data_IF_650684509485
#
_entry.id   IF_650684509485
#
_cell.length_a   1.000
_cell.length_b   1.000
_cell.length_c   1.000
_cell.angle_alpha   90.00
_cell.angle_beta   90.00
_cell.angle_gamma   90.00
#
_symmetry.space_group_name_H-M   'P 1'
#
loop_
_entity.id
_entity.type
_entity.pdbx_description
1 polymer ?
#
# COMPACT_ATOMS: atom_id res chain seq x y z
N UNK A 1 -5.91 61.96 -20.99
CA UNK A 1 -6.16 60.77 -20.43
C UNK A 1 -5.58 60.03 -19.30
N UNK A 2 -6.93 60.71 -18.16
CA UNK A 2 -7.02 59.95 -17.25
C UNK A 2 -7.77 58.55 -17.00
N UNK A 3 -6.92 57.75 -16.66
CA UNK A 3 -7.13 55.80 -16.78
C UNK A 3 -8.91 55.76 -16.00
N UNK A 4 -9.43 55.35 -16.56
CA UNK A 4 -10.78 54.91 -15.90
C UNK A 4 -10.63 53.96 -14.53
N UNK A 5 -10.87 54.19 -13.47
CA UNK A 5 -10.33 53.36 -12.18
C UNK A 5 -11.79 52.36 -12.31
N UNK A 6 -11.03 51.16 -12.68
CA UNK A 6 -11.99 49.89 -12.32
C UNK A 6 -12.80 49.84 -10.59
N UNK A 7 -13.53 49.85 -10.69
CA UNK A 7 -14.19 49.11 -8.84
C UNK A 7 -14.64 48.02 -9.08
N UNK A 8 -13.80 47.51 -8.03
CA UNK A 8 -14.03 45.78 -7.11
C UNK A 8 -14.74 45.78 -6.24
N UNK A 9 -15.90 45.14 -6.31
CA UNK A 9 -16.70 45.49 -5.07
C UNK A 9 -16.70 43.78 -3.86
N UNK A 10 -16.04 44.33 -2.89
CA UNK A 10 -15.62 43.56 -1.85
C UNK A 10 -16.68 43.22 -0.79
N UNK A 11 -17.51 42.28 -0.72
CA UNK A 11 -18.20 41.77 0.63
C UNK A 11 -17.57 42.34 1.54
N UNK A 12 -17.77 43.37 2.45
CA UNK A 12 -17.90 43.78 3.77
C UNK A 12 -18.89 42.97 4.69
N UNK A 13 -18.48 42.19 5.57
CA UNK A 13 -19.84 42.59 6.59
C UNK A 13 -19.84 43.19 7.77
N UNK A 14 -20.85 44.17 7.22
CA UNK A 14 -21.22 45.50 7.95
C UNK A 14 -21.34 45.42 9.35
N UNK A 15 -22.70 44.15 9.62
CA UNK A 15 -23.38 44.45 11.11
C UNK A 15 -22.35 43.57 11.92
N UNK A 16 -21.84 44.14 13.15
CA UNK A 16 -21.45 43.61 14.28
C UNK A 16 -22.52 42.56 15.10
N UNK A 17 -23.62 42.14 14.64
CA UNK A 17 -24.42 42.06 14.93
C UNK A 17 -24.52 40.45 14.78
N UNK A 18 -23.65 39.71 15.16
CA UNK A 18 -23.54 38.18 15.19
C UNK A 18 -25.05 37.43 14.65
N UNK A 19 -25.98 37.83 15.33
CA UNK A 19 -27.18 37.26 15.20
C UNK A 19 -28.06 37.84 13.75
N UNK A 20 -27.40 38.77 13.41
CA UNK A 20 -27.54 39.63 12.09
C UNK A 20 -27.35 38.74 10.57
N UNK A 21 -26.13 38.38 10.60
CA UNK A 21 -25.07 37.23 9.47
C UNK A 21 -26.01 36.14 9.93
N UNK A 22 -25.89 35.57 10.94
CA UNK A 22 -26.42 34.33 11.27
C UNK A 22 -28.29 34.21 10.55
N UNK A 23 -29.26 34.91 10.76
CA UNK A 23 -30.18 35.35 10.49
C UNK A 23 -30.68 35.15 9.03
N UNK A 24 -29.74 34.48 8.48
CA UNK A 24 -29.92 33.83 6.64
C UNK A 24 -31.27 34.41 6.16
N UNK A 25 -31.51 35.85 6.33
CA UNK A 25 -32.75 36.61 5.55
C UNK A 25 -32.96 36.37 4.44
N UNK A 26 -33.88 35.36 4.05
CA UNK A 26 -34.62 35.01 2.59
C UNK A 26 -35.50 36.08 2.16
N UNK A 27 -35.38 37.07 1.17
CA UNK A 27 -36.38 38.11 1.03
C UNK A 27 -37.46 37.06 -0.09
N UNK A 28 -36.97 36.16 -0.82
CA UNK A 28 -38.02 35.12 -1.20
C UNK A 28 -37.85 33.86 -1.57
N UNK A 29 -38.60 33.17 -0.93
CA UNK A 29 -38.62 31.73 -0.12
C UNK A 29 -39.30 31.25 -1.71
N UNK A 30 -40.09 31.37 -2.21
CA UNK A 30 -40.61 31.19 -3.50
C UNK A 30 -39.60 30.60 -4.36
N UNK A 31 -38.48 31.59 -4.64
CA UNK A 31 -37.16 31.91 -5.50
C UNK A 31 -36.13 29.95 -5.26
N UNK A 32 -35.90 30.14 -4.22
CA UNK A 32 -35.55 28.98 -3.43
C UNK A 32 -36.02 27.51 -4.05
N UNK A 33 -37.57 27.85 -3.66
CA UNK A 33 -38.58 26.47 -4.81
C UNK A 33 -38.61 26.46 -6.06
N UNK A 34 -38.59 27.54 -6.50
CA UNK A 34 -38.53 27.57 -7.85
C UNK A 34 -37.34 26.84 -8.25
N UNK A 35 -35.89 27.44 -7.85
CA UNK A 35 -34.57 26.82 -8.10
C UNK A 35 -34.74 25.34 -8.39
N UNK A 36 -35.12 24.62 -7.04
CA UNK A 36 -35.23 23.49 -6.96
C UNK A 36 -36.46 22.32 -7.91
N UNK A 37 -37.19 23.15 -7.99
CA UNK A 37 -37.81 22.84 -9.60
C UNK A 37 -37.26 22.94 -10.99
N UNK A 38 -36.69 23.87 -10.57
CA UNK A 38 -35.33 24.39 -12.40
C UNK A 38 -34.46 23.18 -12.58
N UNK A 39 -33.57 22.91 -11.15
CA UNK A 39 -33.00 21.72 -11.40
C UNK A 39 -32.87 20.39 -11.04
N UNK A 40 -34.75 20.00 -10.88
CA UNK A 40 -34.77 18.91 -11.21
C UNK A 40 -35.19 18.13 -9.75
N UNK A 41 -35.35 18.66 -8.83
CA UNK A 41 -35.35 18.23 -7.11
C UNK A 41 -36.85 17.65 -7.07
N UNK A 42 -37.67 18.34 -7.65
CA UNK A 42 -38.87 17.74 -8.00
C UNK A 42 -39.56 16.98 -8.86
N UNK A 43 -38.64 16.34 -9.62
CA UNK A 43 -38.75 15.09 -10.34
C UNK A 43 -38.13 14.06 -9.33
N UNK A 44 -39.16 13.39 -8.73
CA UNK A 44 -39.38 12.46 -7.74
C UNK A 44 -38.48 11.02 -8.23
N UNK A 45 -37.29 10.89 -8.18
CA UNK A 45 -36.49 9.46 -8.31
C UNK A 45 -36.82 8.80 -7.24
N UNK A 46 -37.10 7.23 -7.25
CA UNK A 46 -37.39 6.56 -6.16
C UNK A 46 -36.15 6.65 -4.96
N UNK A 47 -36.69 7.50 -4.22
CA UNK A 47 -36.34 7.61 -2.52
C UNK A 47 -36.08 6.88 -1.73
N UNK A 48 -36.45 5.40 -1.93
CA UNK A 48 -36.83 4.18 -0.91
C UNK A 48 -35.13 3.64 -0.52
N UNK A 49 -34.78 3.95 0.67
CA UNK A 49 -33.94 3.65 1.73
C UNK A 49 -33.60 2.46 2.17
N UNK A 50 -32.68 1.68 2.25
CA UNK A 50 -32.63 0.17 2.33
C UNK A 50 -33.19 0.09 4.01
N UNK A 51 -33.89 -0.99 4.35
CA UNK A 51 -34.68 -0.90 5.86
C UNK A 51 -34.01 -2.31 6.13
N UNK A 52 -34.11 -3.46 5.83
CA UNK A 52 -32.99 -4.03 5.74
C UNK A 52 -32.54 -5.08 5.06
N UNK A 53 -31.61 -5.89 5.01
CA UNK A 53 -30.59 -6.87 4.47
C UNK A 53 -30.53 -8.25 4.81
N UNK A 54 -31.14 -9.40 4.13
CA UNK A 54 -30.86 -10.41 4.60
C UNK A 54 -29.74 -11.69 3.39
N UNK A 55 -28.80 -12.26 4.33
CA UNK A 55 -27.86 -12.16 3.98
C UNK A 55 -27.72 -14.04 4.41
N UNK A 56 -27.44 -15.02 3.05
CA UNK A 56 -27.09 -16.26 3.41
C UNK A 56 -25.75 -16.35 2.79
N UNK A 57 -24.94 -17.01 3.44
CA UNK A 57 -23.58 -17.30 3.00
C UNK A 57 -23.44 -18.16 3.40
N UNK A 58 -21.97 -18.19 2.78
CA UNK A 58 -20.93 -19.79 3.26
C UNK A 58 -19.23 -19.40 3.55
N UNK A 59 -18.52 -20.14 4.28
CA UNK A 59 -17.15 -20.08 4.36
C UNK A 59 -16.22 -20.99 3.65
N UNK A 60 -15.17 -20.80 3.69
CA UNK A 60 -14.09 -21.68 3.19
C UNK A 60 -12.74 -21.63 3.77
N UNK A 61 -12.91 -22.26 5.44
CA UNK A 61 -11.41 -21.42 5.77
C UNK A 61 -10.19 -21.66 4.91
N UNK A 62 -8.70 -20.95 5.38
CA UNK A 62 -7.53 -21.31 4.55
C UNK A 62 -6.96 -22.54 5.59
N UNK A 63 -6.78 -23.32 4.45
CA UNK A 63 -6.13 -24.72 4.98
C UNK A 63 -4.70 -24.89 4.78
N UNK A 64 -4.36 -24.16 3.79
CA UNK A 64 -2.75 -24.06 3.33
C UNK A 64 -2.19 -22.77 2.44
N UNK A 65 -0.70 -22.73 3.00
CA UNK A 65 -0.13 -22.27 1.95
C UNK A 65 0.74 -22.20 1.56
N UNK A 66 0.91 -21.67 0.61
CA UNK A 66 1.98 -22.15 -0.94
C UNK A 66 2.96 -21.07 -0.67
N UNK A 67 4.30 -21.14 -0.52
CA UNK A 67 5.66 -21.12 -0.81
C UNK A 67 6.60 -21.28 -0.94
N UNK A 68 7.11 -20.21 -2.70
CA UNK A 68 8.18 -21.23 -3.41
C UNK A 68 7.45 -22.77 -3.72
N UNK A 69 8.47 -23.94 -3.59
CA UNK A 69 7.76 -25.09 -3.82
C UNK A 69 7.22 -25.94 -2.53
N UNK A 70 7.34 -24.91 -1.41
CA UNK A 70 6.92 -25.46 -0.06
C UNK A 70 5.52 -25.41 0.33
N UNK A 71 4.98 -26.63 0.11
CA UNK A 71 3.26 -26.14 1.01
C UNK A 71 3.38 -26.75 2.06
N UNK A 72 2.76 -25.79 2.85
CA UNK A 72 2.43 -25.77 4.70
C UNK A 72 0.88 -25.52 4.95
N UNK A 73 1.00 -26.47 6.08
CA UNK A 73 -0.63 -26.65 6.61
C UNK A 73 -0.66 -25.83 8.09
N UNK A 74 -2.22 -25.09 7.69
CA UNK A 74 -1.99 -23.71 8.36
C UNK A 74 -3.23 -23.88 9.32
N UNK A 75 -2.94 -23.55 10.66
CA UNK A 75 -3.92 -23.63 11.65
C UNK A 75 -4.69 -22.44 11.38
N UNK A 76 -6.00 -22.72 11.23
CA UNK A 76 -7.12 -20.91 11.27
C UNK A 76 -6.92 -20.18 12.38
N UNK A 77 -6.39 -20.32 13.76
CA UNK A 77 -6.24 -19.50 14.58
C UNK A 77 -4.91 -18.56 14.59
N UNK A 78 -4.15 -19.21 13.98
CA UNK A 78 -2.58 -18.78 13.71
C UNK A 78 -2.47 -17.02 12.93
N UNK A 79 -1.66 -16.26 13.18
CA UNK A 79 -1.82 -15.06 11.92
C UNK A 79 -0.54 -15.75 10.68
N UNK A 80 -0.60 -15.21 9.33
CA UNK A 80 0.14 -15.78 8.46
C UNK A 80 1.14 -14.98 8.42
N UNK A 81 1.87 -13.93 8.88
CA UNK A 81 2.50 -13.28 8.83
C UNK A 81 3.80 -13.74 8.91
N UNK A 82 3.74 -14.69 10.35
CA UNK A 82 4.96 -15.47 10.24
C UNK A 82 5.63 -16.81 9.58
N UNK A 83 4.67 -17.13 9.17
CA UNK A 83 4.87 -18.79 8.19
C UNK A 83 5.17 -17.95 6.28
N UNK A 84 4.46 -16.69 6.18
CA UNK A 84 5.12 -16.29 4.79
C UNK A 84 6.50 -15.64 4.78
N UNK A 85 7.01 -14.67 5.89
CA UNK A 85 7.62 -13.83 6.22
C UNK A 85 8.81 -14.11 6.74
N UNK A 86 8.94 -15.45 7.41
CA UNK A 86 9.90 -16.42 8.17
C UNK A 86 11.01 -16.24 7.07
N UNK A 87 12.36 -15.87 7.57
CA UNK A 87 13.36 -16.55 7.12
C UNK A 87 13.34 -17.98 8.04
N UNK A 88 14.07 -19.31 7.13
CA UNK A 88 15.20 -20.57 7.51
C UNK A 88 16.15 -20.28 7.48
N UNK A 89 16.79 -20.62 8.30
CA UNK A 89 17.85 -21.31 8.24
C UNK A 89 18.58 -22.71 7.65
N UNK A 90 19.20 -22.09 6.18
CA UNK A 90 19.25 -22.96 5.08
C UNK A 90 21.21 -22.68 4.45
N UNK A 91 22.02 -24.03 4.96
CA UNK A 91 23.19 -23.44 4.48
C UNK A 91 23.92 -22.46 4.79
N UNK A 92 23.76 -21.85 6.30
CA UNK A 92 24.74 -20.77 6.39
C UNK A 92 23.61 -19.47 5.62
N UNK A 93 22.91 -19.25 5.27
CA UNK A 93 22.25 -18.47 4.76
C UNK A 93 20.62 -18.23 5.30
N UNK A 94 19.95 -16.85 5.64
CA UNK A 94 18.61 -17.04 5.76
C UNK A 94 17.72 -17.00 4.81
N UNK A 95 17.17 -18.29 4.37
CA UNK A 95 16.64 -18.37 3.12
C UNK A 95 15.34 -17.93 3.01
N UNK A 96 14.26 -16.73 2.91
CA UNK A 96 12.62 -16.77 2.85
C UNK A 96 12.08 -17.36 1.73
N UNK A 97 11.30 -18.39 1.94
CA UNK A 97 10.88 -18.65 1.01
C UNK A 97 9.99 -18.07 -0.12
N UNK A 98 8.92 -17.24 0.54
CA UNK A 98 8.47 -16.46 -0.44
C UNK A 98 8.65 -15.00 -0.70
N UNK A 99 10.35 -14.92 -0.70
CA UNK A 99 10.13 -13.42 -0.72
C UNK A 99 11.00 -13.43 -2.10
N UNK A 100 11.04 -12.68 -3.23
CA UNK A 100 11.34 -12.42 -4.54
C UNK A 100 12.56 -11.27 -4.61
N UNK A 101 13.55 -11.70 -4.41
CA UNK A 101 14.60 -10.65 -4.28
C UNK A 101 14.75 -9.82 -5.69
N UNK A 102 14.12 -10.28 -6.62
CA UNK A 102 14.17 -9.33 -8.08
C UNK A 102 12.91 -8.43 -8.23
N UNK A 103 12.07 -8.42 -7.25
CA UNK A 103 10.74 -7.87 -7.12
C UNK A 103 11.21 -6.80 -5.21
N UNK A 104 11.72 -7.10 -4.70
CA UNK A 104 12.06 -6.76 -3.10
C UNK A 104 10.49 -7.27 -2.63
N UNK A 105 9.65 -8.26 -2.63
CA UNK A 105 8.22 -8.53 -2.46
C UNK A 105 8.24 -9.83 -2.11
N UNK A 106 7.30 -10.37 -1.19
CA UNK A 106 6.59 -11.60 -1.02
C UNK A 106 5.66 -12.10 -2.00
N UNK A 107 5.85 -13.41 -2.79
CA UNK A 107 4.88 -14.16 -3.44
C UNK A 107 4.54 -15.21 -2.91
N UNK A 108 3.29 -15.37 -2.21
CA UNK A 108 2.82 -16.87 -1.87
C UNK A 108 1.02 -17.35 -2.64
N UNK A 109 1.11 -18.34 -2.53
CA UNK A 109 -0.71 -18.76 -2.45
C UNK A 109 -1.49 -19.23 -1.22
N UNK A 110 -2.49 -18.94 -1.37
CA UNK A 110 -3.22 -19.37 -0.11
C UNK A 110 -4.70 -20.47 -0.69
N UNK A 111 -4.81 -21.91 -0.27
CA UNK A 111 -5.83 -22.94 -0.80
C UNK A 111 -6.54 -22.95 0.59
N UNK A 112 -8.12 -22.90 0.28
CA UNK A 112 -9.35 -23.26 0.68
C UNK A 112 -9.38 -24.41 0.08
N UNK A 113 -10.68 -25.30 0.62
CA UNK A 113 -11.01 -26.80 0.05
C UNK A 113 -12.02 -25.76 -1.31
N UNK A 114 -12.52 -24.31 -1.71
CA UNK A 114 -13.18 -24.04 -2.68
C UNK A 114 -12.02 -22.70 -3.80
N UNK A 115 -11.51 -22.64 -3.30
CA UNK A 115 -10.32 -21.14 -3.86
C UNK A 115 -9.06 -21.54 -3.67
N UNK A 116 -8.36 -21.07 -5.02
CA UNK A 116 -6.98 -20.79 -4.89
C UNK A 116 -7.10 -19.30 -4.49
N UNK A 117 -6.15 -18.57 -4.04
CA UNK A 117 -5.87 -17.15 -3.48
C UNK A 117 -4.03 -16.74 -3.84
N UNK A 118 -3.86 -15.79 -4.74
CA UNK A 118 -2.29 -15.36 -4.77
C UNK A 118 -2.24 -14.21 -4.44
N UNK A 119 -1.01 -13.62 -3.59
CA UNK A 119 -0.28 -12.58 -3.54
C UNK A 119 1.28 -12.48 -4.29
N UNK A 120 1.08 -11.53 -4.91
CA UNK A 120 2.51 -11.70 -5.76
C UNK A 120 3.24 -9.98 -5.40
N UNK A 121 2.92 -9.40 -4.60
CA UNK A 121 3.38 -8.10 -4.43
C UNK A 121 3.62 -7.23 -2.76
N UNK A 122 3.27 -8.27 -1.91
CA UNK A 122 3.43 -8.14 -0.81
C UNK A 122 4.82 -7.64 0.11
N UNK A 123 4.67 -6.42 0.35
CA UNK A 123 5.63 -5.96 0.71
C UNK A 123 6.35 -6.03 2.06
N UNK A 124 5.36 -7.14 3.06
CA UNK A 124 5.81 -7.52 4.04
C UNK A 124 5.45 -6.36 5.42
N UNK A 125 4.15 -5.83 5.40
CA UNK A 125 4.04 -4.88 5.96
C UNK A 125 2.47 -4.77 6.03
N UNK A 126 1.47 -5.14 7.17
CA UNK A 126 -0.11 -4.52 6.54
C UNK A 126 -1.06 -5.74 5.77
N UNK A 127 -0.70 -7.06 5.79
CA UNK A 127 -1.32 -7.88 4.98
C UNK A 127 -2.90 -7.68 4.61
N UNK A 128 -3.61 -7.60 3.82
CA UNK A 128 -4.95 -7.12 4.01
C UNK A 128 -5.09 -7.54 2.38
N UNK A 129 -6.99 -7.72 2.68
CA UNK A 129 -7.40 -8.63 0.91
C UNK A 129 -7.22 -8.20 -0.17
N UNK A 130 -6.77 -7.10 -0.23
CA UNK A 130 -6.40 -6.47 -1.22
C UNK A 130 -4.98 -6.55 -2.71
N UNK A 131 -4.15 -7.67 -1.44
CA UNK A 131 -2.70 -7.86 -1.97
C UNK A 131 -3.27 -9.24 -2.36
N UNK A 132 -4.57 -9.96 -2.55
CA UNK A 132 -4.97 -11.71 -3.08
C UNK A 132 -5.68 -11.08 -4.13
N UNK A 133 -5.22 -11.95 -5.21
CA UNK A 133 -5.91 -11.91 -6.40
C UNK A 133 -6.59 -13.72 -6.17
N UNK A 134 -7.82 -14.40 -6.91
CA UNK A 134 -8.06 -15.76 -7.23
C UNK A 134 -7.60 -16.09 -8.66
N UNK A 135 -6.46 -17.02 -8.18
CA UNK A 135 -6.03 -18.00 -8.96
C UNK A 135 -7.27 -19.26 -9.75
N UNK A 136 -7.95 -19.55 -8.71
CA UNK A 136 -9.00 -21.19 -9.31
C UNK A 136 -10.09 -20.91 -8.08
N UNK A 137 -10.98 -21.34 -8.81
CA UNK A 137 -12.14 -22.23 -7.98
C UNK A 137 -12.19 -23.49 -8.13
N UNK A 138 -12.43 -24.23 -7.28
CA UNK A 138 -12.87 -25.73 -7.06
C UNK A 138 -14.03 -25.87 -6.54
N UNK A 139 -14.99 -27.12 -6.85
CA UNK A 139 -16.14 -27.74 -6.61
C UNK A 139 -16.70 -27.35 -5.12
N UNK A 140 -15.73 -27.14 -4.39
CA UNK A 140 -15.94 -26.76 -2.87
C UNK A 140 -16.60 -27.42 -2.18
N UNK A 141 -16.13 -28.94 -1.95
CA UNK A 141 -16.15 -29.64 -1.14
C UNK A 141 -15.83 -28.97 0.76
N UNK A 142 -16.56 -28.87 1.27
CA UNK A 142 -15.99 -28.75 3.04
C UNK A 142 -16.34 -27.08 2.94
N UNK A 143 -17.06 -26.57 2.52
CA UNK A 143 -17.57 -25.41 2.56
C UNK A 143 -18.73 -25.26 4.08
N UNK A 144 -17.99 -24.12 4.85
CA UNK A 144 -19.04 -24.03 6.00
C UNK A 144 -20.34 -23.46 6.16
N UNK A 145 -21.29 -23.73 6.37
CA UNK A 145 -22.50 -23.07 5.76
C UNK A 145 -22.84 -21.58 7.45
N UNK A 146 -22.85 -20.55 6.76
CA UNK A 146 -22.99 -19.56 8.02
C UNK A 146 -24.72 -19.48 8.52
N UNK A 147 -25.23 -19.48 9.92
CA UNK A 147 -26.42 -19.19 9.37
C UNK A 147 -26.91 -17.83 8.67
N UNK A 148 -28.07 -17.53 8.38
CA UNK A 148 -28.75 -16.84 7.59
C UNK A 148 -29.08 -15.74 8.40
N UNK A 149 -28.68 -14.43 8.20
CA UNK A 149 -28.68 -13.04 8.99
C UNK A 149 -29.33 -11.95 8.30
N UNK A 150 -30.23 -11.35 9.43
CA UNK A 150 -30.75 -10.34 8.79
C UNK A 150 -30.16 -8.92 9.38
N UNK A 151 -29.63 -7.83 8.76
CA UNK A 151 -28.90 -6.66 9.20
C UNK A 151 -30.29 -5.66 8.90
N UNK A 152 -29.80 -4.47 9.97
CA UNK A 152 -30.43 -3.32 9.41
C UNK A 152 -29.27 -2.36 9.12
N UNK A 153 -29.11 -2.37 7.55
CA UNK A 153 -27.88 -1.00 7.20
C UNK A 153 -28.32 -0.20 7.57
N UNK A 154 -26.74 0.53 7.50
CA UNK A 154 -26.76 2.03 8.23
C UNK A 154 -25.62 2.74 7.04
N UNK A 155 -26.39 3.60 6.08
CA UNK A 155 -26.18 4.76 5.67
C UNK A 155 -24.83 5.10 5.81
N UNK A 156 -23.64 5.39 4.69
CA UNK A 156 -22.36 6.04 5.20
C UNK A 156 -22.73 7.69 5.55
N UNK A 157 -22.15 8.09 6.39
CA UNK A 157 -21.92 9.34 6.95
C UNK A 157 -20.95 9.61 7.05
N UNK A 158 -20.49 11.00 7.29
CA UNK A 158 -19.00 11.95 7.74
C UNK A 158 -19.69 12.83 8.01
N UNK A 159 -18.76 13.90 9.45
CA UNK A 159 -19.09 14.95 9.10
C UNK A 159 -18.66 16.06 7.92
N UNK A 160 -20.20 16.73 7.73
CA UNK A 160 -19.27 17.47 6.45
C UNK A 160 -20.39 16.84 5.21
N UNK A 161 -21.20 15.38 5.48
CA UNK A 161 -21.50 14.93 4.25
C UNK A 161 -22.74 15.44 4.36
N UNK A 162 -23.28 16.24 2.60
CA UNK A 162 -24.41 16.59 2.30
C UNK A 162 -25.51 15.73 2.80
N UNK A 163 -26.65 16.15 3.61
CA UNK A 163 -27.89 15.56 4.10
C UNK A 163 -29.19 15.13 2.93
N UNK A 164 -29.17 13.82 2.55
CA UNK A 164 -30.36 13.66 1.61
C UNK A 164 -31.29 14.30 1.70
N UNK A 165 -32.02 14.55 2.77
CA UNK A 165 -33.32 15.12 3.06
C UNK A 165 -34.02 16.17 3.23
N UNK A 166 -32.78 16.94 3.88
CA UNK A 166 -32.91 18.37 3.82
C UNK A 166 -31.57 19.47 3.90
N UNK A 167 -31.80 20.96 3.39
CA UNK A 167 -31.21 21.61 3.10
C UNK A 167 -31.06 21.83 5.29
N UNK A 168 -29.18 21.54 5.11
CA UNK A 168 -28.43 22.10 6.17
C UNK A 168 -27.46 22.81 6.03
N UNK A 169 -26.99 23.76 7.02
CA UNK A 169 -25.66 24.16 7.07
C UNK A 169 -24.96 23.45 7.51
N UNK A 170 -23.93 23.28 6.68
CA UNK A 170 -22.71 22.60 6.93
C UNK A 170 -22.07 23.20 8.35
N UNK A 171 -21.76 22.22 9.51
CA UNK A 171 -20.65 22.91 10.23
C UNK A 171 -19.53 22.74 9.89
N UNK A 172 -19.05 23.94 10.17
CA UNK A 172 -17.24 24.19 10.11
C UNK A 172 -16.67 22.95 10.79
N UNK A 173 -15.72 22.25 9.86
CA UNK A 173 -14.45 21.53 10.45
C UNK A 173 -14.49 20.17 9.54
N UNK A 174 -15.04 20.16 8.40
CA UNK A 174 -14.82 18.96 7.72
C UNK A 174 -14.61 19.28 5.83
N UNK A 175 -13.88 20.38 5.71
CA UNK A 175 -13.00 20.84 4.23
C UNK A 175 -12.96 20.06 3.51
N UNK A 176 -13.61 19.14 2.25
CA UNK A 176 -12.36 18.24 1.40
C UNK A 176 -12.01 19.11 0.25
N UNK A 177 -12.57 20.43 -0.17
CA UNK A 177 -12.27 21.44 -0.88
C UNK A 177 -10.97 22.40 -0.40
N UNK A 178 -10.31 21.93 0.41
CA UNK A 178 -9.03 22.87 1.26
C UNK A 178 -8.23 21.93 1.19
N UNK A 179 -7.61 20.80 0.30
CA UNK A 179 -6.23 20.42 0.45
C UNK A 179 -5.18 20.98 1.04
N UNK A 180 -4.68 21.39 2.31
CA UNK A 180 -3.23 21.69 2.99
C UNK A 180 -2.29 21.51 2.24
N UNK A 181 -1.92 20.56 1.21
CA UNK A 181 -0.91 20.04 0.32
C UNK A 181 -1.16 19.06 -0.64
N UNK A 182 -2.22 18.73 -1.41
CA UNK A 182 -1.88 18.08 -2.38
C UNK A 182 -1.62 18.29 -3.75
N UNK A 183 -1.22 17.54 -4.21
CA UNK A 183 -0.85 17.55 -5.88
C UNK A 183 -1.74 17.00 -5.99
N UNK A 184 -2.43 17.35 -7.14
CA UNK A 184 -3.91 16.75 -7.73
C UNK A 184 -3.74 15.97 -8.65
N UNK A 185 -4.39 14.57 -8.31
CA UNK A 185 -4.04 13.47 -8.81
C UNK A 185 -5.74 13.00 -9.19
N UNK A 186 -5.55 11.34 -9.92
CA UNK A 186 -7.11 11.40 -10.02
C UNK A 186 -7.70 10.65 -8.81
N UNK A 187 -7.50 10.09 -7.88
CA UNK A 187 -7.65 9.81 -7.00
C UNK A 187 -8.41 11.21 -6.04
N UNK A 188 -8.05 12.27 -5.47
CA UNK A 188 -7.84 13.68 -5.41
C UNK A 188 -9.18 13.82 -6.04
N UNK A 189 -9.42 13.85 -7.26
CA UNK A 189 -10.69 14.17 -7.72
C UNK A 189 -11.77 13.02 -7.79
N UNK A 190 -11.56 11.89 -7.88
CA UNK A 190 -12.77 11.10 -7.47
C UNK A 190 -13.30 11.06 -5.78
N UNK A 191 -12.45 11.59 -5.26
CA UNK A 191 -13.00 11.28 -3.82
C UNK A 191 -14.34 12.19 -3.77
N UNK A 192 -13.68 14.02 -3.89
CA UNK A 192 -15.09 15.18 -3.81
C UNK A 192 -16.16 14.58 -4.58
N UNK A 193 -15.53 14.03 -5.88
CA UNK A 193 -17.48 13.75 -6.84
C UNK A 193 -17.87 12.25 -5.72
N UNK A 194 -17.76 11.50 -5.76
CA UNK A 194 -18.24 10.63 -4.66
C UNK A 194 -18.76 10.76 -3.59
N UNK A 195 -18.35 11.71 -2.49
CA UNK A 195 -19.10 12.72 -1.46
C UNK A 195 -20.07 13.41 -2.01
N UNK A 196 -19.77 14.18 -2.76
CA UNK A 196 -20.91 15.42 -3.42
C UNK A 196 -22.00 14.46 -4.22
N UNK A 197 -21.64 13.64 -4.62
CA UNK A 197 -22.60 12.64 -5.34
C UNK A 197 -23.62 11.45 -5.17
N UNK A 198 -22.68 10.40 -4.71
CA UNK A 198 -23.30 9.23 -4.65
C UNK A 198 -22.99 8.52 -3.23
N UNK A 199 -22.70 9.48 -2.17
CA UNK A 199 -22.79 9.06 -1.25
C UNK A 199 -23.94 8.60 0.07
N UNK A 200 -24.84 8.86 -0.74
CA UNK A 200 -26.37 8.85 -0.28
C UNK A 200 -26.97 7.57 -0.25
N UNK A 201 -25.99 6.50 -1.73
CA UNK A 201 -26.44 5.55 -1.98
C UNK A 201 -25.32 4.30 -1.76
N UNK A 202 -25.01 4.14 -0.37
CA UNK A 202 -23.83 3.59 -0.01
C UNK A 202 -24.26 3.57 1.62
N UNK A 203 -24.02 2.03 1.81
CA UNK A 203 -24.84 1.43 3.20
C UNK A 203 -23.65 0.20 3.47
N UNK A 204 -23.92 0.55 5.24
CA UNK A 204 -23.23 -0.42 5.83
C UNK A 204 -23.71 -1.66 6.43
N UNK A 205 -23.26 -2.72 6.12
CA UNK A 205 -23.98 -4.02 6.96
C UNK A 205 -22.57 -4.87 8.17
N UNK A 206 -22.80 -5.06 9.23
CA UNK A 206 -21.95 -5.72 10.03
C UNK A 206 -22.21 -7.10 9.88
N UNK A 207 -21.47 -7.48 8.78
CA UNK A 207 -21.52 -9.07 8.10
C UNK A 207 -20.34 -9.76 8.98
N UNK A 208 -19.96 -10.18 10.21
CA UNK A 208 -18.98 -10.86 10.72
C UNK A 208 -18.79 -12.18 10.35
N UNK A 209 -17.70 -12.25 10.15
CA UNK A 209 -16.94 -13.61 9.35
C UNK A 209 -15.99 -14.02 10.01
N UNK A 210 -15.62 -15.62 10.26
CA UNK A 210 -14.21 -15.84 10.68
C UNK A 210 -13.16 -15.15 9.76
N UNK A 211 -11.85 -14.98 10.41
CA UNK A 211 -10.83 -14.43 9.87
C UNK A 211 -10.16 -15.73 9.29
N UNK A 212 -9.32 -15.71 8.17
CA UNK A 212 -8.33 -16.29 7.63
C UNK A 212 -9.74 -17.56 6.70
N UNK A 213 -10.55 -16.76 6.01
CA UNK A 213 -11.74 -17.44 5.81
C UNK A 213 -12.32 -16.76 4.09
N UNK A 214 -12.31 -17.39 3.27
CA UNK A 214 -13.13 -17.08 2.04
C UNK A 214 -14.87 -16.92 2.52
N UNK A 215 -15.35 -15.74 2.33
CA UNK A 215 -17.26 -16.35 2.26
C UNK A 215 -17.32 -16.28 1.02
N UNK A 216 -18.21 -16.69 0.58
CA UNK A 216 -19.16 -16.82 -0.97
C UNK A 216 -20.59 -16.65 -0.54
N UNK A 217 -20.88 -15.49 -0.38
CA UNK A 217 -22.42 -14.93 -0.38
C UNK A 217 -23.28 -16.14 -1.45
N UNK A 218 -24.45 -16.40 -0.84
CA UNK A 218 -24.87 -17.09 -1.78
C UNK A 218 -26.66 -16.46 -2.14
N UNK A 219 -27.31 -15.73 -1.46
CA UNK A 219 -28.41 -14.91 -1.96
C UNK A 219 -27.90 -13.51 -0.99
N UNK A 220 -28.49 -12.44 -0.89
CA UNK A 220 -28.29 -11.05 -0.64
C UNK A 220 -29.73 -10.07 -1.24
N UNK A 221 -30.69 -10.54 -0.07
CA UNK A 221 -32.00 -9.63 -0.76
C UNK A 221 -32.00 -8.50 0.77
N UNK A 222 -32.49 -7.44 -0.12
CA UNK A 222 -32.49 -6.24 0.60
C UNK A 222 -34.14 -5.84 0.32
N UNK A 223 -34.54 -4.97 1.74
CA UNK A 223 -36.23 -4.57 2.04
C UNK A 223 -36.14 -3.26 1.80
N UNK A 224 -36.81 -2.44 1.19
CA UNK A 224 -36.18 -0.86 0.90
C UNK A 224 -37.95 -0.19 2.05
N UNK A 225 -37.62 0.93 2.28
CA UNK A 225 -38.61 1.57 3.35
C UNK A 225 -40.24 1.72 2.85
N UNK A 226 -40.58 0.98 1.29
CA UNK A 226 -41.84 0.70 1.08
C UNK A 226 -41.82 -0.38 0.88
N UNK A 227 -41.15 -1.42 1.46
CA UNK A 227 -41.75 -2.90 1.96
C UNK A 227 -41.04 -3.53 0.04
N UNK A 228 -40.67 -3.47 -0.58
CA UNK A 228 -40.26 -3.94 -1.51
C UNK A 228 -39.10 -4.74 -1.23
N UNK A 229 -39.23 -5.88 -1.48
CA UNK A 229 -37.66 -6.99 -2.09
C UNK A 229 -37.63 -6.66 -2.95
N UNK A 230 -36.01 -6.78 -2.95
CA UNK A 230 -34.93 -6.88 -4.33
C UNK A 230 -34.17 -8.03 -3.74
N UNK A 231 -33.59 -9.18 -4.86
CA UNK A 231 -32.54 -9.89 -4.75
C UNK A 231 -31.54 -9.41 -5.40
N UNK A 232 -30.55 -9.30 -4.69
CA UNK A 232 -29.54 -8.24 -5.30
C UNK A 232 -28.58 -9.24 -5.91
N UNK A 233 -27.89 -9.39 -6.92
CA UNK A 233 -26.99 -10.31 -8.00
C UNK A 233 -25.87 -9.59 -7.80
N UNK A 234 -24.04 -10.02 -7.83
CA UNK A 234 -23.27 -9.70 -7.73
C UNK A 234 -23.03 -9.16 -9.00
N UNK A 235 -22.07 -7.94 -9.25
CA UNK A 235 -21.72 -7.42 -10.34
C UNK A 235 -20.32 -8.27 -11.06
N UNK A 236 -20.93 -8.81 -12.39
CA UNK A 236 -20.09 -9.84 -13.51
C UNK A 236 -19.50 -9.00 -14.50
N UNK A 237 -19.49 -7.99 -14.73
CA UNK A 237 -18.53 -6.82 -15.34
C UNK A 237 -16.85 -7.33 -16.10
N UNK A 238 -17.07 -7.49 -16.74
CA UNK A 238 -15.49 -7.37 -17.40
C UNK A 238 -14.61 -5.90 -17.04
N UNK A 239 -14.37 -5.39 -16.39
CA UNK A 239 -13.70 -4.39 -15.99
C UNK A 239 -12.79 -4.14 -14.95
N UNK A 240 -12.18 -3.31 -14.24
CA UNK A 240 -11.14 -3.12 -13.17
C UNK A 240 -12.12 -2.72 -11.63
N UNK A 241 -11.77 -3.49 -10.80
CA UNK A 241 -13.02 -3.26 -9.66
C UNK A 241 -12.10 -3.55 -8.34
N UNK A 242 -12.39 -2.12 -7.31
CA UNK A 242 -11.85 -1.86 -6.45
C UNK A 242 -12.46 -2.44 -5.11
N UNK A 243 -13.53 -3.18 -4.73
CA UNK A 243 -13.84 -3.70 -3.42
C UNK A 243 -14.28 -5.39 -3.97
N UNK A 244 -13.34 -5.97 -5.21
CA UNK A 244 -13.65 -7.51 -5.23
C UNK A 244 -12.14 -7.64 -4.96
N UNK A 245 -11.86 -9.07 -5.02
CA UNK A 245 -10.81 -10.16 -5.03
C UNK A 245 -11.14 -10.30 -6.93
N UNK A 246 -9.87 -9.39 -7.88
CA UNK A 246 -9.69 -9.96 -9.08
C UNK A 246 -9.50 -11.36 -9.18
N UNK A 247 -9.80 -11.75 -10.64
CA UNK A 247 -9.51 -13.31 -11.24
C UNK A 247 -8.29 -13.11 -11.77
N UNK A 248 -7.18 -14.00 -11.40
CA UNK A 248 -6.15 -13.66 -12.46
C UNK A 248 -6.94 -14.63 -14.02
N UNK A 249 -6.06 -14.07 -14.86
CA UNK A 249 -6.56 -14.13 -16.59
C UNK A 249 -6.68 -15.69 -16.84
N UNK A 250 -6.07 -16.74 -15.95
CA UNK A 250 -6.53 -18.10 -16.85
C UNK A 250 -7.54 -18.37 -15.48
N UNK A 251 -7.88 -18.11 -14.02
CA UNK A 251 -9.27 -18.69 -13.17
C UNK A 251 -10.07 -19.06 -13.83
N UNK A 252 -10.60 -19.20 -14.88
CA UNK A 252 -11.97 -19.68 -15.85
C UNK A 252 -13.11 -18.53 -15.46
N UNK A 253 -14.45 -19.24 -15.03
CA UNK A 253 -15.36 -17.80 -14.71
C UNK A 253 -14.89 -17.33 -13.71
N UNK A 254 -14.62 -15.85 -14.25
CA UNK A 254 -14.37 -14.53 -13.43
C UNK A 254 -15.07 -14.73 -12.11
N UNK A 255 -14.55 -14.42 -10.62
CA UNK A 255 -15.45 -14.10 -9.60
C UNK A 255 -16.33 -12.68 -9.83
N UNK A 256 -17.28 -12.95 -9.51
CA UNK A 256 -18.02 -11.41 -9.21
C UNK A 256 -17.72 -10.98 -7.74
N UNK A 257 -19.07 -9.68 -7.49
CA UNK A 257 -18.63 -8.91 -6.30
C UNK A 257 -19.29 -9.72 -4.83
N UNK A 258 -19.50 -11.18 -5.35
CA UNK A 258 -19.84 -12.61 -4.52
C UNK A 258 -18.69 -13.17 -3.53
N UNK A 259 -17.47 -13.50 -3.77
CA UNK A 259 -16.49 -13.28 -2.70
C UNK A 259 -15.66 -12.52 -1.85
N UNK A 260 -15.60 -12.90 -0.75
CA UNK A 260 -15.24 -11.43 0.44
C UNK A 260 -14.15 -12.47 0.75
N UNK A 261 -13.00 -11.91 0.99
CA UNK A 261 -11.76 -12.35 1.52
C UNK A 261 -11.25 -11.76 3.16
N UNK A 262 -11.09 -11.96 3.96
CA UNK A 262 -11.03 -11.74 5.08
C UNK A 262 -9.79 -12.64 5.77
N UNK A 263 -8.38 -11.89 5.38
CA UNK A 263 -6.70 -12.90 5.90
C UNK A 263 -6.72 -13.07 7.50
N UNK A 264 -6.39 -13.91 8.03
CA UNK A 264 -6.29 -14.55 9.68
C UNK A 264 -4.60 -13.12 9.78
N UNK A 265 -4.84 -11.94 10.46
CA UNK A 265 -3.56 -11.57 10.04
C UNK A 265 -3.24 -11.06 11.80
N UNK A 266 -2.28 -10.78 11.96
CA UNK A 266 -1.96 -10.57 13.86
C UNK A 266 -2.49 -8.80 13.60
N UNK A 267 -3.27 -9.20 14.52
CA UNK A 267 -3.76 -7.49 14.99
C UNK A 267 -2.76 -6.86 15.60
N UNK A 268 -1.55 -7.15 15.86
CA UNK A 268 -0.55 -6.22 16.58
C UNK A 268 1.04 -6.76 16.09
N UNK A 269 1.86 -6.32 15.50
CA UNK A 269 3.20 -6.37 15.28
C UNK A 269 3.87 -5.62 16.11
N UNK A 270 4.78 -6.23 17.57
CA UNK A 270 5.97 -5.73 17.53
C UNK A 270 7.77 -5.04 15.93
N UNK A 271 7.46 -4.41 15.97
CA UNK A 271 8.70 -4.21 15.52
C UNK A 271 10.22 -4.21 16.32
N UNK A 272 10.94 -4.77 16.90
CA UNK A 272 12.21 -4.78 17.26
C UNK A 272 13.61 -4.26 16.70
N UNK A 273 14.34 -4.52 16.79
CA UNK A 273 15.64 -4.83 16.39
C UNK A 273 15.59 -4.43 14.92
N UNK A 274 16.08 -3.59 13.71
CA UNK A 274 16.67 -3.54 12.46
C UNK A 274 17.89 -4.28 12.16
N UNK A 275 17.60 -5.11 12.06
CA UNK A 275 19.31 -6.23 11.69
C UNK A 275 19.53 -5.46 10.08
N UNK A 276 19.07 -5.12 9.36
CA UNK A 276 19.69 -4.32 8.46
C UNK A 276 18.59 -3.28 7.53
N UNK A 277 19.62 -2.26 7.26
CA UNK A 277 18.37 -1.15 6.40
C UNK A 277 19.29 -0.86 5.17
N UNK A 278 18.31 -1.33 3.91
CA UNK A 278 18.98 -0.74 2.63
C UNK A 278 18.57 0.19 2.31
N UNK A 279 18.60 0.99 1.36
CA UNK A 279 18.27 2.05 0.65
C UNK A 279 18.96 2.23 -0.87
N UNK A 280 17.68 1.91 -1.87
CA UNK A 280 18.57 2.23 -3.11
C UNK A 280 17.88 3.03 -3.64
N UNK A 281 18.97 4.01 -4.18
CA UNK A 281 18.63 5.32 -3.92
C UNK A 281 19.05 5.59 -6.56
N UNK A 282 18.12 6.31 -7.01
CA UNK A 282 18.05 6.26 -7.97
C UNK A 282 19.43 7.53 -8.23
N UNK A 283 20.13 7.30 -9.37
CA UNK A 283 21.25 8.22 -9.44
C UNK A 283 20.74 8.92 -11.20
N UNK A 284 20.02 9.43 -11.51
CA UNK A 284 19.47 9.93 -12.86
C UNK A 284 20.58 10.97 -13.82
N UNK A 285 21.78 10.98 -13.13
CA UNK A 285 23.05 11.63 -13.71
C UNK A 285 23.92 10.14 -14.39
N UNK A 286 23.75 9.32 -13.44
CA UNK A 286 24.59 8.10 -13.69
C UNK A 286 23.69 6.96 -14.59
N UNK A 287 22.44 6.86 -14.70
CA UNK A 287 21.51 5.96 -14.82
C UNK A 287 21.40 4.69 -14.74
N UNK A 288 21.63 4.90 -12.77
CA UNK A 288 22.10 3.83 -12.20
C UNK A 288 21.35 3.35 -11.04
N UNK A 289 21.48 2.61 -9.97
CA UNK A 289 20.96 2.59 -8.85
C UNK A 289 21.97 2.24 -7.79
N UNK A 290 21.76 2.81 -7.06
CA UNK A 290 22.77 2.92 -5.70
C UNK A 290 22.00 1.85 -4.30
N UNK A 291 22.63 0.76 -4.09
CA UNK A 291 22.31 0.17 -2.69
C UNK A 291 22.97 0.36 -1.66
N UNK A 292 22.86 1.57 -0.60
CA UNK A 292 23.44 1.96 0.24
C UNK A 292 22.66 1.15 1.49
N UNK A 293 23.95 0.17 2.02
CA UNK A 293 23.59 -0.27 3.23
C UNK A 293 24.11 0.61 4.43
N UNK A 294 22.77 1.32 4.76
CA UNK A 294 22.61 2.48 6.12
C UNK A 294 23.15 1.85 7.42
N UNK A 295 22.35 0.53 7.36
CA UNK A 295 22.73 -0.59 8.70
C UNK A 295 22.76 -2.04 8.77
N UNK A 296 23.57 -2.96 8.89
CA UNK A 296 23.67 -4.39 8.62
C UNK A 296 24.08 -4.72 10.41
N UNK A 297 23.78 -6.30 10.55
CA UNK A 297 24.47 -6.88 11.47
C UNK A 297 25.62 -7.32 11.03
N UNK A 298 26.75 -7.86 11.68
CA UNK A 298 27.85 -8.68 11.77
C UNK A 298 27.70 -10.07 12.04
N UNK A 299 28.11 -10.99 11.64
CA UNK A 299 28.23 -12.52 12.10
C UNK A 299 28.41 -12.63 13.74
N UNK A 300 28.68 -11.71 14.26
CA UNK A 300 29.13 -11.60 15.58
C UNK A 300 28.14 -11.07 16.53
N UNK A 301 27.03 -10.60 15.36
CA UNK A 301 25.62 -9.86 16.28
C UNK A 301 26.08 -8.38 16.70
N UNK A 302 26.86 -7.64 15.90
CA UNK A 302 26.79 -6.28 16.16
C UNK A 302 26.44 -5.52 15.07
N UNK A 303 25.76 -4.65 15.47
CA UNK A 303 25.08 -3.38 14.59
C UNK A 303 25.65 -2.65 13.91
N UNK A 304 26.12 -2.31 12.61
CA UNK A 304 26.89 -1.10 12.31
C UNK A 304 26.32 -0.20 11.33
N UNK A 305 26.48 0.86 11.57
CA UNK A 305 25.38 1.99 11.22
C UNK A 305 26.47 2.98 10.24
N UNK A 306 26.51 2.20 9.22
CA UNK A 306 27.64 3.66 8.16
C UNK A 306 26.30 4.50 7.80
N UNK A 307 27.15 5.78 8.11
CA UNK A 307 26.90 7.15 7.64
C UNK A 307 26.59 8.15 8.79
N UNK A 308 26.61 7.45 10.29
CA UNK A 308 27.02 8.15 11.37
C UNK A 308 28.48 8.73 11.48
N UNK A 309 28.36 10.42 11.37
CA UNK A 309 29.52 11.01 10.83
C UNK A 309 30.55 10.70 11.70
N UNK A 310 31.25 9.93 12.59
CA UNK A 310 31.82 9.59 13.24
C UNK A 310 33.08 8.82 12.93
N UNK A 311 32.24 7.98 11.62
CA UNK A 311 33.81 6.98 10.75
C UNK A 311 34.15 8.18 9.69
N UNK A 312 33.26 8.94 9.33
CA UNK A 312 33.82 10.08 8.26
C UNK A 312 35.29 10.15 8.63
N UNK A 313 35.52 10.82 9.96
CA UNK A 313 36.88 11.41 10.66
C UNK A 313 38.21 10.71 10.66
N UNK A 314 37.62 8.99 10.33
CA UNK A 314 38.52 7.94 10.81
C UNK A 314 39.18 7.23 9.08
N UNK A 315 39.10 7.83 8.24
CA UNK A 315 39.60 7.32 7.43
C UNK A 315 40.15 8.61 6.70
N UNK A 316 42.06 8.79 6.84
CA UNK A 316 42.67 9.66 6.59
C UNK A 316 42.82 11.23 7.32
N UNK A 317 43.03 11.29 8.26
CA UNK A 317 43.65 12.41 8.56
C UNK A 317 44.94 12.44 8.97
N UNK A 318 45.67 12.22 7.95
CA UNK A 318 46.95 12.41 7.54
C UNK A 318 47.62 13.91 7.91
N UNK A 319 47.69 13.94 8.93
CA UNK A 319 48.15 15.72 9.48
C UNK A 319 49.21 15.94 9.01
N UNK A 320 49.43 15.44 7.72
CA UNK A 320 50.47 16.45 6.31
C UNK A 320 50.06 17.28 5.33
N UNK A 321 50.09 18.57 5.74
CA UNK A 321 49.61 19.17 3.80
C UNK A 321 49.71 18.30 3.15
N UNK A 322 49.23 17.86 2.37
CA UNK A 322 49.41 17.02 1.29
C UNK A 322 48.82 18.31 0.37
N UNK A 323 50.55 18.42 -0.63
CA UNK A 323 50.18 19.38 -1.81
C UNK A 323 49.20 19.27 -2.39
N UNK A 324 48.83 20.71 -3.17
CA UNK A 324 47.25 20.94 -3.70
C UNK A 324 47.07 19.67 -4.87
N UNK A 325 46.65 18.68 -4.83
CA UNK A 325 46.81 17.50 -6.05
C UNK A 325 45.05 17.43 -6.54
N UNK A 326 45.25 17.71 -8.03
CA UNK A 326 44.17 17.17 -8.70
C UNK A 326 43.51 15.73 -8.76
N UNK A 327 42.23 15.22 -8.38
CA UNK A 327 41.92 14.25 -8.74
C UNK A 327 40.57 14.33 -9.41
N UNK A 328 40.88 13.32 -10.25
CA UNK A 328 39.95 12.60 -11.56
C UNK A 328 38.39 12.36 -11.15
N UNK A 329 38.62 11.85 -9.81
CA UNK A 329 37.16 11.37 -8.89
C UNK A 329 37.80 10.67 -7.46
N UNK A 330 36.47 10.83 -7.24
CA UNK A 330 36.59 11.13 -5.60
C UNK A 330 36.60 9.28 -5.37
N UNK A 331 37.27 8.35 -3.73
CA UNK A 331 36.45 7.57 -3.57
C UNK A 331 34.51 7.17 -2.99
N UNK A 332 34.64 6.15 -3.54
CA UNK A 332 33.18 5.67 -3.32
C UNK A 332 33.20 4.50 -2.20
N UNK A 333 32.56 5.14 -0.81
CA UNK A 333 32.53 4.25 0.52
C UNK A 333 32.43 2.88 0.20
N UNK A 334 32.56 2.15 0.89
CA UNK A 334 32.50 0.40 0.14
C UNK A 334 31.06 -0.02 0.59
N UNK A 335 30.34 0.98 1.38
CA UNK A 335 28.58 0.77 1.40
C UNK A 335 27.92 0.83 0.43
N UNK A 336 28.04 1.87 -0.23
CA UNK A 336 27.15 2.05 -1.66
C UNK A 336 27.53 0.97 -2.56
N UNK A 337 26.73 0.12 -2.92
CA UNK A 337 26.52 -0.89 -4.43
C UNK A 337 26.38 -0.71 -5.56
N UNK A 338 26.74 0.00 -6.67
CA UNK A 338 26.04 0.31 -7.85
C UNK A 338 25.54 -1.24 -8.41
N UNK A 339 24.11 -0.90 -8.75
CA UNK A 339 23.29 -1.47 -9.52
C UNK A 339 22.99 -1.20 -10.68
N UNK A 340 23.32 -1.75 -11.69
CA UNK A 340 24.01 -1.32 -13.39
C UNK A 340 22.66 -1.73 -14.45
N UNK A 341 22.04 -1.19 -15.21
CA UNK A 341 20.91 -1.63 -15.89
C UNK A 341 21.46 -2.59 -17.41
N UNK A 342 20.82 -4.05 -17.25
CA UNK A 342 21.24 -4.64 -18.00
C UNK A 342 19.90 -5.05 -18.94
N UNK A 343 19.15 -5.09 -20.03
CA UNK A 343 18.21 -5.45 -21.19
C UNK A 343 18.56 -7.18 -21.22
N UNK A 344 17.31 -8.16 -21.08
CA UNK A 344 16.94 -8.82 -21.31
C UNK A 344 16.20 -8.70 -22.50
N UNK A 345 16.54 -9.89 -23.59
CA UNK A 345 16.42 -9.70 -25.23
C UNK A 345 16.42 -8.55 -25.57
N UNK A 346 17.41 -8.47 -26.87
CA UNK A 346 17.38 -7.36 -27.69
C UNK A 346 16.34 -7.15 -29.19
N UNK A 347 15.22 -7.64 -28.59
CA UNK A 347 14.07 -7.11 -29.21
C UNK A 347 13.52 -5.74 -29.19
N UNK A 348 13.45 -4.91 -30.26
CA UNK A 348 13.49 -3.42 -30.59
C UNK A 348 11.93 -2.90 -29.41
N UNK A 349 11.29 -3.53 -28.95
CA UNK A 349 10.00 -3.08 -28.71
C UNK A 349 9.23 -3.92 -27.06
N UNK A 350 10.01 -4.63 -26.74
CA UNK A 350 10.05 -5.27 -25.16
C UNK A 350 10.76 -6.13 -24.70
N UNK A 351 12.34 -5.31 -24.54
CA UNK A 351 13.58 -5.48 -23.67
C UNK A 351 13.17 -5.11 -22.09
N UNK A 352 12.69 -6.30 -21.24
CA UNK A 352 12.80 -5.85 -19.91
C UNK A 352 14.42 -5.75 -19.25
N UNK A 353 14.50 -4.60 -18.39
CA UNK A 353 15.49 -4.22 -18.12
C UNK A 353 15.60 -4.23 -16.35
N UNK A 354 16.61 -5.39 -16.37
CA UNK A 354 16.91 -5.76 -14.78
C UNK A 354 17.93 -5.01 -14.39
N UNK A 355 18.40 -4.25 -13.11
CA UNK A 355 19.63 -4.05 -12.35
C UNK A 355 19.91 -4.70 -11.95
N UNK A 356 21.44 -5.13 -12.16
CA UNK A 356 22.60 -5.61 -11.72
C UNK A 356 23.34 -5.55 -10.87
N UNK A 357 23.65 -5.73 -9.93
CA UNK A 357 24.44 -5.61 -8.69
C UNK A 357 26.23 -5.94 -9.32
N UNK A 358 26.78 -4.87 -9.27
CA UNK A 358 27.80 -4.76 -9.22
C UNK A 358 28.61 -4.37 -8.05
N UNK A 359 30.45 -4.11 -8.37
CA UNK A 359 30.97 -3.88 -7.04
C UNK A 359 31.81 -2.49 -8.29
N UNK A 360 32.39 -1.35 -6.44
CA UNK A 360 33.14 -0.45 -6.92
C UNK A 360 34.82 -0.83 -6.21
N UNK A 361 34.69 -2.04 -4.80
CA UNK A 361 35.87 -2.31 -4.67
C UNK A 361 36.66 -3.39 -5.14
N UNK A 362 37.56 -3.10 -6.31
CA UNK A 362 38.49 -4.37 -7.37
C UNK A 362 38.98 -5.47 -6.42
N UNK A 363 39.39 -5.22 -5.14
CA UNK A 363 39.81 -6.70 -4.23
C UNK A 363 38.27 -7.62 -3.60
N UNK A 364 36.90 -6.98 -4.02
CA UNK A 364 35.91 -7.63 -3.75
C UNK A 364 35.81 -9.14 -4.52
N UNK A 365 35.92 -10.37 -3.98
CA UNK A 365 35.56 -11.23 -4.65
C UNK A 365 34.13 -12.01 -4.25
N UNK A 366 33.70 -13.38 -5.12
CA UNK A 366 32.80 -13.78 -4.53
C UNK A 366 32.97 -14.54 -3.13
N UNK A 367 34.25 -15.15 -2.12
CA UNK A 367 34.63 -15.28 -1.38
C UNK A 367 34.64 -14.26 -0.14
N UNK A 368 34.93 -12.72 -0.56
CA UNK A 368 35.03 -11.92 0.02
C UNK A 368 34.59 -10.41 -0.67
N UNK A 369 32.67 -10.90 -0.60
CA UNK A 369 32.04 -9.52 -0.95
C UNK A 369 32.11 -8.35 -0.83
N UNK A 370 31.89 -7.61 -1.20
CA UNK A 370 31.89 -5.46 -1.04
C UNK A 370 30.65 -5.45 -0.15
N UNK A 371 29.64 -6.08 -0.53
CA UNK A 371 28.44 -6.07 0.64
C UNK A 371 28.56 -6.65 1.46
N UNK A 372 27.29 -6.37 2.63
CA UNK A 372 27.27 -6.96 4.59
C UNK A 372 26.03 -7.63 4.68
N UNK A 373 25.37 -6.88 4.04
CA UNK A 373 23.44 -7.17 4.35
C UNK A 373 23.17 -8.75 3.65
N UNK A 374 22.50 -9.17 4.16
CA UNK A 374 21.65 -10.58 3.70
C UNK A 374 20.32 -9.69 2.03
N UNK A 375 19.75 -8.80 2.13
CA UNK A 375 19.04 -8.12 1.67
C UNK A 375 19.86 -7.61 -0.05
N UNK A 376 20.99 -7.45 0.25
CA UNK A 376 21.90 -6.66 -1.17
C UNK A 376 22.70 -8.46 -1.28
N UNK A 377 22.82 -8.91 -0.67
CA UNK A 377 23.42 -10.40 -0.81
C UNK A 377 22.50 -11.33 -1.98
N UNK A 378 21.30 -11.44 -1.50
CA UNK A 378 20.08 -12.24 -2.30
C UNK A 378 19.64 -11.20 -3.30
N UNK A 379 19.35 -9.96 -3.15
CA UNK A 379 19.32 -9.23 -4.52
C UNK A 379 20.21 -8.88 -5.74
N UNK A 380 21.03 -10.33 -6.19
CA UNK A 380 21.69 -9.78 -7.35
C UNK A 380 21.52 -9.45 -8.71
N UNK A 381 20.37 -9.82 -9.28
CA UNK A 381 18.99 -8.91 -9.95
C UNK A 381 17.96 -8.38 -9.37
N UNK A 382 17.71 -6.79 -9.80
CA UNK A 382 16.78 -6.51 -9.66
C UNK A 382 15.68 -5.65 -10.41
N UNK A 383 14.14 -6.00 -10.48
CA UNK A 383 13.54 -5.03 -12.06
C UNK A 383 13.92 -3.58 -11.98
N UNK A 384 13.73 -3.44 -13.13
CA UNK A 384 14.35 -1.60 -13.04
C UNK A 384 12.84 -1.00 -12.16
N UNK A 385 11.54 -1.27 -12.57
CA UNK A 385 10.42 -0.77 -12.26
C UNK A 385 10.19 -0.56 -10.94
N UNK A 386 10.58 -2.03 -10.26
CA UNK A 386 10.73 -1.76 -8.74
C UNK A 386 11.49 -0.58 -7.67
N UNK A 387 11.78 0.24 -8.47
CA UNK A 387 12.92 1.66 -8.12
C UNK A 387 12.37 2.68 -8.23
N UNK A 388 11.40 3.13 -7.82
CA UNK A 388 10.81 4.43 -7.97
C UNK A 388 12.05 5.80 -8.22
N UNK A 389 11.43 6.55 -8.49
CA UNK A 389 12.23 7.91 -8.61
C UNK A 389 13.17 8.32 -7.12
N UNK A 390 12.09 8.03 -6.53
CA UNK A 390 12.08 8.27 -4.92
C UNK A 390 12.58 7.17 -4.44
N UNK A 391 13.51 6.65 -4.72
CA UNK A 391 14.11 5.59 -4.40
C UNK A 391 12.86 4.47 -3.33
N UNK A 392 13.66 3.49 -2.94
CA UNK A 392 12.84 2.65 -2.13
C UNK A 392 13.93 2.26 -1.04
N UNK A 393 13.10 1.43 0.36
CA UNK A 393 14.41 1.10 1.46
C UNK A 393 13.76 -0.33 2.01
N UNK A 394 14.57 -1.40 2.31
CA UNK A 394 14.03 -2.45 2.48
C UNK A 394 14.67 -2.27 3.83
N UNK A 395 13.98 -3.14 4.90
CA UNK A 395 14.58 -3.32 6.14
C UNK A 395 13.98 -4.79 6.18
N UNK A 396 15.38 -5.47 6.88
CA UNK A 396 15.36 -6.82 7.70
C UNK A 396 14.82 -6.77 8.94
N UNK A 397 14.10 -7.00 9.69
CA UNK A 397 13.69 -6.42 10.86
C UNK A 397 13.31 -7.54 11.74
N UNK A 398 13.45 -7.78 13.45
CA UNK A 398 12.72 -9.00 14.15
C UNK A 398 11.36 -8.73 14.44
N UNK A 399 10.38 -9.43 14.13
CA UNK A 399 8.89 -9.25 14.38
C UNK A 399 8.48 -10.09 15.58
N UNK A 400 7.51 -9.90 15.90
CA UNK A 400 6.82 -10.45 17.16
C UNK A 400 5.56 -10.36 17.63
N UNK A 401 4.65 -11.48 17.16
CA UNK A 401 3.26 -11.38 17.55
C UNK A 401 2.36 -12.18 18.34
N UNK A 402 1.41 -12.31 18.80
CA UNK A 402 0.56 -13.00 19.08
C UNK A 402 -0.68 -13.32 18.73
N UNK A 403 -0.79 -14.88 18.57
CA UNK A 403 -2.07 -15.48 17.54
C UNK A 403 -3.40 -15.63 18.73
N UNK A 404 -4.05 -16.44 18.44
CA UNK A 404 -5.73 -16.63 18.95
C UNK A 404 -5.56 -17.67 19.47
N UNK A 405 -4.38 -18.73 19.65
CA UNK A 405 -4.38 -19.84 20.58
C UNK A 405 -3.44 -19.93 21.40
N UNK A 406 -4.13 -20.47 22.40
CA UNK A 406 -3.32 -21.08 23.60
C UNK A 406 -1.76 -21.13 23.10
N UNK A 407 -1.03 -20.42 23.73
CA UNK A 407 0.79 -20.30 23.94
C UNK A 407 1.07 -19.64 21.96
N UNK A 408 0.27 -19.29 21.59
CA UNK A 408 0.25 -19.00 20.20
C UNK A 408 1.39 -17.95 20.12
N UNK A 409 2.87 -17.80 20.47
CA UNK A 409 3.64 -16.63 19.99
C UNK A 409 4.46 -16.66 19.14
N UNK A 410 5.08 -15.72 18.00
CA UNK A 410 5.23 -16.19 16.82
C UNK A 410 6.76 -14.87 16.88
N UNK A 411 7.45 -15.26 17.17
CA UNK A 411 8.88 -14.80 16.37
C UNK A 411 9.74 -15.10 15.39
N UNK A 412 10.29 -13.96 14.26
CA UNK A 412 10.20 -14.30 12.82
C UNK A 412 11.27 -13.04 12.76
N UNK A 413 12.05 -13.34 11.96
CA UNK A 413 12.57 -12.21 11.33
C UNK A 413 11.95 -12.10 9.68
N UNK A 414 11.78 -10.93 9.12
CA UNK A 414 10.96 -10.59 7.96
C UNK A 414 11.29 -9.35 7.61
N UNK A 415 11.60 -9.21 6.10
CA UNK A 415 11.67 -8.08 5.18
C UNK A 415 10.45 -6.87 4.86
N UNK A 416 10.84 -5.79 5.16
CA UNK A 416 9.78 -4.85 4.74
C UNK A 416 10.03 -3.80 4.12
N UNK A 417 9.65 -3.50 2.45
CA UNK A 417 9.60 -2.29 1.75
C UNK A 417 8.81 -1.10 1.86
N UNK A 418 9.47 -0.02 1.70
CA UNK A 418 8.73 1.53 2.22
C UNK A 418 9.46 2.28 1.07
N UNK A 419 8.59 3.05 0.51
CA UNK A 419 9.16 4.23 -0.40
C UNK A 419 10.18 4.73 0.29
N UNK A 420 10.99 5.17 -0.72
CA UNK A 420 12.15 6.06 -0.06
C UNK A 420 12.07 7.45 -0.03
N UNK A 421 13.22 7.97 0.48
CA UNK A 421 12.96 9.69 0.49
C UNK A 421 13.56 10.78 -0.21
N UNK A 422 14.03 9.82 -0.88
CA UNK A 422 14.59 10.61 -1.85
C UNK A 422 16.08 10.91 -1.43
N UNK A 423 17.62 10.16 -1.63
CA UNK A 423 18.74 10.35 -1.07
C UNK A 423 19.70 10.99 -1.60
N UNK A 424 20.35 11.91 -1.94
CA UNK A 424 21.25 12.22 -2.50
C UNK A 424 22.44 11.24 -2.69
N UNK A 425 23.13 10.85 -3.73
CA UNK A 425 23.93 9.68 -4.08
C UNK A 425 25.14 9.86 -3.27
N UNK A 426 25.92 8.52 -3.31
CA UNK A 426 27.43 8.66 -3.03
C UNK A 426 28.47 9.65 -2.58
N UNK A 427 27.90 10.97 -2.93
CA UNK A 427 28.47 12.12 -3.47
C UNK A 427 30.16 12.14 -4.36
N UNK A 428 29.46 11.09 -5.02
CA UNK A 428 30.91 11.40 -6.07
C UNK A 428 30.87 13.02 -6.86
N UNK A 429 32.38 13.16 -6.65
CA UNK A 429 33.07 14.26 -7.35
C UNK A 429 33.96 13.71 -8.25
N UNK A 430 33.90 14.78 -9.37
CA UNK A 430 35.04 14.57 -10.62
C UNK A 430 35.68 16.08 -10.71
N UNK A 431 36.86 15.79 -11.27
CA UNK A 431 37.99 17.06 -11.60
C UNK A 431 37.55 17.72 -10.41
N UNK A 432 38.28 17.34 -8.90
CA UNK A 432 38.16 19.03 -8.12
C UNK A 432 39.56 18.62 -7.86
N UNK A 433 39.87 19.83 -7.06
CA UNK A 433 41.36 19.94 -6.07
C UNK A 433 41.23 19.86 -4.63
N UNK A 434 42.42 18.85 -4.40
CA UNK A 434 42.01 18.98 -2.48
C UNK A 434 43.36 19.51 -2.21
N UNK A 435 43.06 20.00 -0.91
CA UNK A 435 44.03 20.83 -0.86
C UNK A 435 44.08 22.26 -0.65
N UNK A 436 44.64 23.07 0.89
CA UNK A 436 44.00 24.53 0.73
C UNK A 436 45.66 25.15 -0.01
N UNK A 437 45.25 26.59 -0.94
CA UNK A 437 46.15 27.15 -1.30
C UNK A 437 47.54 27.74 -0.51
#
# INVERSE_FOLDING_TARGET
>A
MAGDKKQQLHGSNRSVNIAEALSARVKDPLWFLARQWQTGEFEAENGGALASVDLESRHFPVARLQRGEEMLELDPKEPLEPFIEAEAESAGRDEAAAWRSEALEYAFGLETTGHRLRASDYTGFQLDWYQFDLEKEFDGDGAEEDAPRSYVPTQISFPGAPDPRWWRLEEAGAYFDAPREAEPNILSTLLPEFFYTDINNWYMIPAPMPAGAVRDILSLRVTDSFGVMTELEPVEEEGWRVFAVDPLPDAGRGISGRQLYAPNVAIDVLYNDVLEDVRFVRDEQANLVWAWEHVYTTETGETVMNGDAREAETQDSSDAPEPAGFRLMSDVPRNWIPYLPVQIDLTPTDGEVFLRRGRTDPEASRDTPQYRSTVVAEAVRLMEEEVPRTGLRVRRIAKFASGAGEDSNHFWVGRHKDAGRGHAGPGLRFDYVEGDD
#
